data_IF_312410610505
#
_entry.id   IF_312410610505
#
_cell.length_a   1.000
_cell.length_b   1.000
_cell.length_c   1.000
_cell.angle_alpha   90.00
_cell.angle_beta   90.00
_cell.angle_gamma   90.00
#
_symmetry.space_group_name_H-M   'P 1'
#
loop_
_entity.id
_entity.type
_entity.pdbx_description
1 polymer ?
#
# COMPACT_ATOMS: atom_id res chain seq x y z
N UNK A 1 -18.50 -7.13 -4.77
CA UNK A 1 -19.14 -5.86 -4.81
C UNK A 1 -17.43 -5.09 -5.57
N UNK A 2 -18.41 -4.43 -7.46
CA UNK A 2 -17.49 -4.09 -8.02
C UNK A 2 -17.77 -2.72 -7.79
N UNK A 3 -16.49 -2.03 -8.68
CA UNK A 3 -16.32 -0.93 -8.80
C UNK A 3 -17.29 -0.15 -10.02
N UNK A 4 -18.13 0.97 -9.53
CA UNK A 4 -18.92 0.93 -10.62
C UNK A 4 -18.25 1.95 -11.55
N UNK A 5 -18.53 2.16 -12.72
CA UNK A 5 -17.75 2.64 -13.65
C UNK A 5 -17.94 4.31 -13.42
N UNK A 6 -18.22 5.23 -12.80
CA UNK A 6 -18.86 6.32 -12.54
C UNK A 6 -17.69 6.04 -11.06
N UNK A 7 -17.33 5.26 -10.24
CA UNK A 7 -16.18 5.63 -9.38
C UNK A 7 -14.69 5.42 -9.74
N UNK A 8 -15.09 4.60 -10.90
CA UNK A 8 -13.68 3.98 -12.02
C UNK A 8 -13.02 5.22 -12.61
N UNK A 9 -14.32 6.39 -12.62
CA UNK A 9 -13.59 7.33 -13.50
C UNK A 9 -13.30 8.90 -12.67
N UNK A 10 -14.20 8.54 -11.61
CA UNK A 10 -13.60 9.33 -10.11
C UNK A 10 -11.80 9.26 -9.83
N UNK A 11 -11.76 8.02 -9.56
CA UNK A 11 -10.05 7.45 -9.25
C UNK A 11 -9.63 7.75 -10.41
N UNK A 12 -9.44 7.39 -11.58
CA UNK A 12 -8.97 8.01 -12.31
C UNK A 12 -8.22 9.40 -12.77
N UNK A 13 -9.65 10.05 -12.38
CA UNK A 13 -9.31 12.26 -12.94
C UNK A 13 -8.50 12.44 -11.74
N UNK A 14 -9.06 11.76 -10.47
CA UNK A 14 -7.98 12.11 -8.64
C UNK A 14 -6.88 11.66 -9.28
N UNK A 15 -6.35 10.21 -9.69
CA UNK A 15 -4.95 10.18 -9.56
C UNK A 15 -4.38 10.69 -10.74
N UNK A 16 -4.69 10.76 -11.45
CA UNK A 16 -4.24 12.11 -12.53
C UNK A 16 -3.87 13.26 -12.11
N UNK A 17 -4.04 14.15 -11.02
CA UNK A 17 -4.15 15.24 -10.49
C UNK A 17 -3.11 15.00 -9.26
N UNK A 18 -3.00 13.70 -8.70
CA UNK A 18 -1.75 13.46 -7.29
C UNK A 18 -0.53 12.99 -7.95
N UNK A 19 -0.15 12.30 -8.92
CA UNK A 19 0.64 11.47 -9.51
C UNK A 19 2.56 11.53 -9.78
N UNK A 20 2.07 13.32 -9.97
CA UNK A 20 3.47 14.23 -9.88
C UNK A 20 3.74 14.15 -8.15
N UNK A 21 3.03 14.22 -7.39
CA UNK A 21 3.60 14.25 -5.63
C UNK A 21 3.57 13.04 -5.24
N UNK A 22 3.19 11.56 -5.99
CA UNK A 22 3.11 10.32 -5.38
C UNK A 22 4.36 9.68 -4.39
N UNK A 23 5.31 10.21 -4.47
CA UNK A 23 6.60 10.23 -4.00
C UNK A 23 6.47 11.31 -2.18
N UNK A 24 5.99 11.82 -2.25
CA UNK A 24 5.96 13.21 -1.24
C UNK A 24 4.70 12.38 -0.47
N UNK A 25 3.60 11.83 -1.23
CA UNK A 25 2.35 11.48 -0.53
C UNK A 25 2.01 10.32 -0.22
N UNK A 26 3.23 9.17 -0.83
CA UNK A 26 3.76 8.19 0.12
C UNK A 26 4.47 7.92 1.35
N UNK A 27 5.39 9.28 0.92
CA UNK A 27 6.57 9.28 2.52
C UNK A 27 5.61 9.69 3.65
N UNK A 28 5.06 10.90 3.26
CA UNK A 28 3.89 11.17 4.33
C UNK A 28 2.86 9.85 4.96
N UNK A 29 2.18 9.79 4.20
CA UNK A 29 1.61 8.30 4.61
C UNK A 29 1.91 7.16 5.46
N UNK A 30 3.03 7.20 4.95
CA UNK A 30 4.10 6.12 5.78
C UNK A 30 4.54 6.65 6.93
N UNK A 31 5.08 7.91 7.11
CA UNK A 31 5.72 8.63 7.62
C UNK A 31 4.53 8.66 9.02
N UNK A 32 2.79 9.04 8.83
CA UNK A 32 1.90 9.06 9.73
C UNK A 32 1.57 7.47 10.08
N UNK A 33 2.00 6.50 9.21
CA UNK A 33 1.24 5.52 9.87
C UNK A 33 2.12 4.64 11.05
N UNK A 34 3.42 5.22 10.79
CA UNK A 34 4.72 4.58 11.91
C UNK A 34 4.49 5.32 13.09
N UNK A 35 3.79 6.50 12.87
CA UNK A 35 4.10 7.49 14.03
C UNK A 35 2.16 7.14 15.00
N UNK A 36 1.80 7.15 14.26
CA UNK A 36 0.60 6.58 14.59
C UNK A 36 0.13 5.36 15.51
N UNK A 37 0.91 4.95 14.71
CA UNK A 37 0.48 2.84 14.62
C UNK A 37 1.84 2.31 15.04
N UNK A 38 2.26 2.52 16.35
CA UNK A 38 3.83 2.14 16.49
C UNK A 38 4.30 0.74 16.67
N UNK A 39 3.27 -0.44 16.50
CA UNK A 39 3.33 -1.34 16.13
C UNK A 39 3.74 -1.65 14.96
N UNK A 40 2.82 -1.24 14.20
CA UNK A 40 3.72 -1.07 12.60
C UNK A 40 4.81 -1.02 12.44
N UNK A 41 5.89 -0.33 13.36
CA UNK A 41 7.35 -0.40 13.08
C UNK A 41 8.01 -1.71 13.32
N UNK A 42 7.37 -2.63 13.60
CA UNK A 42 8.07 -4.30 13.61
C UNK A 42 8.13 -4.77 12.12
N UNK A 43 7.35 -4.57 11.63
CA UNK A 43 7.46 -4.92 10.20
C UNK A 43 8.45 -3.73 9.43
N UNK A 44 9.35 -3.09 10.11
CA UNK A 44 10.54 -2.17 9.44
C UNK A 44 11.71 -2.65 10.15
N UNK A 45 11.94 -3.41 11.10
CA UNK A 45 12.37 -3.29 12.27
C UNK A 45 14.16 -3.58 12.09
N UNK A 46 14.37 -4.14 10.52
CA UNK A 46 15.69 -4.22 10.11
C UNK A 46 16.19 -2.68 9.09
N UNK A 47 15.12 -1.51 9.26
CA UNK A 47 15.69 -0.19 9.01
C UNK A 47 16.35 0.24 10.16
N UNK A 48 17.61 0.79 9.92
CA UNK A 48 17.85 1.99 10.83
C UNK A 48 17.42 3.12 11.27
N UNK A 49 16.84 3.74 10.28
CA UNK A 49 15.85 4.74 10.57
C UNK A 49 14.51 4.91 10.17
N UNK A 50 13.53 4.93 10.99
CA UNK A 50 12.03 5.01 10.84
C UNK A 50 11.45 6.06 11.37
N UNK A 51 12.31 7.78 11.16
CA UNK A 51 11.85 8.39 11.51
C UNK A 51 11.13 9.23 10.71
N UNK A 52 10.23 10.04 10.49
CA UNK A 52 9.19 10.79 9.44
C UNK A 52 10.30 11.17 8.77
N UNK A 53 10.07 10.75 7.02
CA UNK A 53 10.60 11.59 5.72
C UNK A 53 12.21 11.14 6.16
N UNK A 54 12.55 9.79 6.93
CA UNK A 54 14.26 9.03 6.35
C UNK A 54 14.03 8.74 5.14
N UNK A 55 15.37 8.38 4.65
CA UNK A 55 15.66 8.15 3.02
C UNK A 55 14.72 6.41 2.59
N UNK A 56 14.54 5.97 3.68
CA UNK A 56 14.29 4.43 3.30
C UNK A 56 12.42 4.65 3.68
N UNK A 57 11.82 5.56 4.41
CA UNK A 57 10.80 5.84 4.28
C UNK A 57 10.37 6.32 3.09
N UNK A 58 11.00 7.44 2.70
CA UNK A 58 10.61 7.88 1.22
C UNK A 58 10.45 6.99 -0.04
N UNK A 59 11.55 5.98 0.55
CA UNK A 59 11.81 5.45 -0.93
C UNK A 59 10.62 4.58 -0.99
N UNK A 60 10.55 3.97 0.21
CA UNK A 60 9.36 2.80 0.59
C UNK A 60 7.81 3.18 -0.03
N UNK A 61 7.68 4.48 0.59
CA UNK A 61 6.36 5.68 0.14
C UNK A 61 6.39 5.33 -1.47
N UNK A 62 7.61 5.95 -2.36
CA UNK A 62 7.79 5.49 -3.49
C UNK A 62 6.75 4.55 -3.80
N UNK A 63 8.05 3.00 -3.18
CA UNK A 63 7.23 1.69 -3.92
C UNK A 63 5.56 1.87 -3.83
N UNK A 64 5.10 2.09 -2.63
CA UNK A 64 3.55 1.98 -1.94
C UNK A 64 2.58 2.62 -3.19
N UNK A 65 3.17 3.90 -3.53
CA UNK A 65 2.29 4.68 -4.37
C UNK A 65 2.79 4.58 -5.77
N UNK A 66 3.45 3.94 -6.32
CA UNK A 66 3.84 2.92 -7.57
C UNK A 66 2.69 1.31 -7.34
N UNK A 67 2.40 0.77 -6.65
CA UNK A 67 1.31 -0.03 -6.52
C UNK A 67 0.38 0.53 -6.26
N UNK A 68 -0.39 1.61 -6.24
CA UNK A 68 -1.50 2.48 -6.10
C UNK A 68 -1.29 2.52 -8.02
N UNK A 69 -0.59 3.36 -8.26
CA UNK A 69 -0.56 3.94 -9.69
C UNK A 69 -1.24 2.83 -10.43
N UNK A 70 -0.35 1.42 -10.51
CA UNK A 70 -0.29 -0.15 -11.14
C UNK A 70 -1.75 -0.05 -10.68
N UNK A 71 -2.50 -0.40 -9.76
CA UNK A 71 -4.12 -0.33 -9.32
C UNK A 71 -4.73 0.58 -10.13
N UNK A 72 -4.50 1.48 -9.86
CA UNK A 72 -5.74 2.10 -10.99
C UNK A 72 -5.23 2.45 -12.71
N UNK A 73 -4.33 2.24 -13.15
CA UNK A 73 -4.44 1.94 -14.31
C UNK A 73 -4.89 0.36 -14.82
N UNK A 74 -5.15 -0.70 -14.03
CA UNK A 74 -5.40 -1.89 -13.99
C UNK A 74 -6.98 -2.01 -13.09
N UNK A 75 -7.54 -0.51 -12.75
CA UNK A 75 -8.83 -0.80 -12.09
C UNK A 75 -10.00 -1.30 -12.92
N UNK A 76 -9.72 -2.03 -14.06
CA UNK A 76 -10.73 -2.74 -14.97
C UNK A 76 -11.47 -4.04 -14.59
N UNK A 77 -9.82 -4.48 -13.80
CA UNK A 77 -9.42 -5.73 -13.64
C UNK A 77 -8.49 -5.83 -12.57
N UNK A 78 -8.81 -5.74 -11.29
CA UNK A 78 -7.81 -5.50 -10.25
C UNK A 78 -7.22 -6.94 -9.68
N UNK A 79 -8.16 -8.17 -9.99
CA UNK A 79 -7.50 -9.24 -9.33
C UNK A 79 -6.45 -10.02 -10.44
N UNK A 80 -6.76 -9.74 -11.33
CA UNK A 80 -5.15 -10.13 -12.25
C UNK A 80 -4.11 -9.08 -12.42
N UNK A 81 -4.49 -7.65 -12.40
CA UNK A 81 -3.80 -7.14 -12.42
C UNK A 81 -3.05 -6.82 -11.19
N UNK A 82 -3.36 -7.22 -9.95
CA UNK A 82 -2.58 -7.09 -8.30
C UNK A 82 -2.04 -8.49 -8.18
N UNK A 83 -2.25 -9.29 -8.93
CA UNK A 83 -1.98 -10.60 -8.48
C UNK A 83 -0.24 -11.34 -7.84
N UNK A 84 0.78 -10.44 -9.11
CA UNK A 84 2.29 -10.57 -8.14
C UNK A 84 2.21 -9.91 -6.86
N UNK A 85 1.63 -8.69 -6.67
CA UNK A 85 1.40 -8.05 -5.34
C UNK A 85 0.90 -8.62 -4.11
N UNK A 86 0.27 -9.35 -4.57
CA UNK A 86 -1.02 -9.99 -3.81
C UNK A 86 0.17 -11.22 -3.03
N UNK A 87 0.55 -12.16 -3.81
CA UNK A 87 1.80 -12.94 -3.65
C UNK A 87 2.51 -12.45 -3.04
N UNK A 88 3.09 -11.55 -3.29
CA UNK A 88 4.43 -11.00 -2.69
C UNK A 88 3.81 -10.72 -1.09
N UNK A 89 2.71 -10.19 -0.73
CA UNK A 89 2.44 -9.74 0.83
C UNK A 89 1.74 -11.14 1.66
N UNK A 90 1.51 -11.93 0.72
CA UNK A 90 0.99 -13.57 1.38
C UNK A 90 1.87 -14.51 1.89
N UNK A 91 3.66 -14.09 0.99
CA UNK A 91 4.01 -15.93 0.69
C UNK A 91 5.38 -15.00 1.26
N UNK A 92 5.77 -13.88 0.65
CA UNK A 92 7.42 -13.25 1.15
C UNK A 92 7.19 -12.57 2.43
N UNK A 93 6.46 -11.35 2.54
CA UNK A 93 6.38 -10.71 3.68
C UNK A 93 5.78 -11.79 4.74
N UNK A 94 4.48 -12.45 4.64
CA UNK A 94 4.19 -13.00 5.48
C UNK A 94 5.64 -14.06 6.64
N UNK A 95 5.83 -14.56 5.71
CA UNK A 95 7.19 -15.66 6.24
C UNK A 95 7.91 -14.71 7.12
N UNK A 96 8.22 -13.77 7.04
CA UNK A 96 9.31 -12.44 7.85
C UNK A 96 8.97 -12.29 9.11
N UNK A 97 7.53 -12.14 9.64
CA UNK A 97 6.74 -11.98 10.86
C UNK A 97 6.49 -13.31 11.29
N UNK A 98 6.85 -13.06 12.97
CA UNK A 98 6.30 -14.43 13.83
C UNK A 98 4.47 -13.87 14.11
N UNK A 99 4.52 -15.03 14.47
CA UNK A 99 2.89 -15.31 15.11
C UNK A 99 2.44 -13.91 15.94
N UNK A 100 1.11 -13.51 15.61
CA UNK A 100 0.59 -12.91 16.16
C UNK A 100 -0.69 -11.58 15.68
N UNK A 101 -1.62 -12.11 15.34
CA UNK A 101 -2.69 -10.96 15.05
C UNK A 101 -2.55 -9.51 14.42
N UNK A 102 -1.42 -9.11 14.08
CA UNK A 102 -1.58 -7.63 13.50
C UNK A 102 -1.61 -7.35 12.19
N UNK A 103 -1.23 -8.55 11.11
CA UNK A 103 -1.40 -8.56 9.75
C UNK A 103 -2.98 -8.48 9.00
N UNK A 104 -4.22 -8.30 10.10
CA UNK A 104 -5.40 -7.88 9.65
C UNK A 104 -5.54 -6.44 8.88
N UNK A 105 -4.55 -5.70 9.61
CA UNK A 105 -4.67 -4.11 8.60
C UNK A 105 -4.60 -4.32 7.01
N UNK A 106 -3.34 -5.03 6.66
CA UNK A 106 -2.95 -4.59 5.76
C UNK A 106 -3.62 -5.51 4.49
N UNK A 107 -3.82 -6.59 4.89
CA UNK A 107 -4.32 -7.76 4.28
C UNK A 107 -5.68 -7.31 4.19
N UNK A 108 -6.62 -6.52 5.10
CA UNK A 108 -8.19 -6.02 4.98
C UNK A 108 -8.23 -5.09 4.27
N UNK A 109 -7.14 -3.95 4.24
CA UNK A 109 -6.94 -2.72 2.91
C UNK A 109 -6.35 -3.29 1.44
N UNK A 110 -5.93 -4.81 1.48
CA UNK A 110 -5.43 -5.40 -0.21
C UNK A 110 -6.55 -6.31 -0.69
N UNK A 111 -6.54 -7.56 0.42
CA UNK A 111 -7.38 -8.42 -0.40
C UNK A 111 -8.60 -8.86 0.11
N UNK A 112 -9.38 -8.33 1.42
CA UNK A 112 -10.85 -8.39 1.41
C UNK A 112 -11.63 -7.05 1.42
N UNK A 113 -11.31 -6.22 0.21
CA UNK A 113 -12.34 -5.36 -0.27
C UNK A 113 -12.04 -5.83 -1.56
N UNK A 114 -11.40 -6.50 -2.17
CA UNK A 114 -11.17 -7.09 -3.75
C UNK A 114 -12.05 -8.41 -3.92
N UNK A 115 -12.42 -8.84 -3.08
CA UNK A 115 -13.18 -10.13 -3.16
C UNK A 115 -14.67 -10.34 -2.22
N UNK A 116 -15.43 -9.24 -2.62
CA UNK A 116 -16.54 -9.33 -1.77
C UNK A 116 -17.51 -8.28 -2.38
#
# INVERSE_FOLDING_TARGET
MSLTAKNKAVVRAFWAKVFDKAEDLGCEALSRILVVYPQTKTYFSHWPDLSPGSALVRKHGKTIMGGVGEAVAKIDDLTAGLLTLSELHAFQLRSSQLQGQDSIIFIYISVGYVLQ
#
